data_IF_602601322982
#
_entry.id   IF_602601322982
#
_cell.length_a   1.000
_cell.length_b   1.000
_cell.length_c   1.000
_cell.angle_alpha   90.00
_cell.angle_beta   90.00
_cell.angle_gamma   90.00
#
_symmetry.space_group_name_H-M   'P 1'
#
loop_
_entity.id
_entity.type
_entity.pdbx_description
1 polymer ?
#
# COMPACT_ATOMS: atom_id res chain seq x y z
N UNK A 1 -7.29 -4.66 3.42
CA UNK A 1 -8.72 -4.09 2.53
C UNK A 1 -7.76 -3.42 1.68
N UNK A 2 -8.24 -4.13 -0.12
CA UNK A 2 -7.84 -3.99 -1.14
C UNK A 2 -7.97 -2.53 -1.00
N UNK A 3 -7.60 -1.09 -1.38
CA UNK A 3 -7.87 -0.14 -1.73
C UNK A 3 -8.86 0.38 -2.79
N UNK A 4 -8.19 -0.01 -3.84
CA UNK A 4 -8.77 -0.46 -5.17
C UNK A 4 -10.03 -0.67 -5.46
N UNK A 5 -10.35 -2.07 -4.42
CA UNK A 5 -11.74 -2.52 -4.33
C UNK A 5 -13.19 -1.69 -4.41
N UNK A 6 -12.85 -0.43 -3.93
CA UNK A 6 -14.14 0.60 -3.75
C UNK A 6 -14.12 1.32 -4.99
N UNK A 7 -13.00 1.64 -5.48
CA UNK A 7 -12.56 2.38 -6.88
C UNK A 7 -13.44 1.48 -7.80
N UNK A 8 -13.00 0.16 -8.10
CA UNK A 8 -13.80 -0.77 -9.11
C UNK A 8 -15.12 -1.06 -8.82
N UNK A 9 -15.82 -0.64 -7.93
CA UNK A 9 -17.38 -0.72 -7.95
C UNK A 9 -17.87 -0.13 -7.96
N UNK A 10 -17.39 1.75 -7.91
CA UNK A 10 -17.46 2.55 -8.36
C UNK A 10 -17.90 3.25 -9.71
N UNK A 11 -16.43 2.69 -9.98
CA UNK A 11 -16.15 3.44 -11.48
C UNK A 11 -16.65 1.85 -12.57
N UNK A 12 -17.53 2.42 -13.54
CA UNK A 12 -18.25 1.57 -14.33
C UNK A 12 -17.43 1.47 -15.96
N UNK A 13 -16.71 2.22 -16.22
CA UNK A 13 -15.56 2.01 -17.34
C UNK A 13 -15.08 0.98 -17.27
N UNK A 14 -15.49 -0.11 -18.40
CA UNK A 14 -14.26 -1.51 -18.90
C UNK A 14 -13.51 -1.23 -18.53
N UNK A 15 -12.33 -0.17 -19.38
CA UNK A 15 -10.92 0.08 -19.51
C UNK A 15 -10.47 0.68 -17.74
N UNK A 16 -11.01 1.56 -17.01
CA UNK A 16 -10.68 1.65 -15.53
C UNK A 16 -10.96 0.16 -14.50
N UNK A 17 -11.90 -0.60 -15.08
CA UNK A 17 -11.87 -1.74 -13.99
C UNK A 17 -10.99 -2.66 -14.22
N UNK A 18 -10.91 -2.83 -16.02
CA UNK A 18 -9.55 -3.63 -16.46
C UNK A 18 -8.05 -3.44 -15.25
N UNK A 19 -7.80 -2.21 -15.28
CA UNK A 19 -6.85 -1.76 -14.77
C UNK A 19 -6.89 -1.60 -13.77
N UNK A 20 -7.90 -1.34 -12.34
CA UNK A 20 -7.71 -1.82 -11.14
C UNK A 20 -7.87 -3.10 -10.90
N UNK A 21 -8.70 -4.09 -11.84
CA UNK A 21 -8.47 -5.87 -11.72
C UNK A 21 -6.35 -5.92 -11.67
N UNK A 22 -6.27 -5.64 -12.57
CA UNK A 22 -4.74 -5.96 -12.70
C UNK A 22 -3.91 -5.18 -11.75
N UNK A 23 -4.03 -3.95 -11.21
CA UNK A 23 -3.11 -3.25 -9.65
C UNK A 23 -3.57 -3.97 -8.70
N UNK A 24 -4.85 -5.02 -8.36
CA UNK A 24 -5.12 -5.29 -7.41
C UNK A 24 -4.16 -7.01 -7.21
N UNK A 25 -3.59 -7.12 -8.80
CA UNK A 25 -2.86 -8.73 -8.70
C UNK A 25 -1.54 -8.12 -8.36
N UNK A 26 -1.11 -6.56 -9.46
CA UNK A 26 0.00 -6.45 -8.92
C UNK A 26 0.74 -6.03 -7.41
N UNK A 27 -0.17 -5.37 -6.68
CA UNK A 27 -0.27 -5.50 -5.13
C UNK A 27 0.01 -6.98 -4.31
N UNK A 28 -0.59 -7.53 -4.79
CA UNK A 28 -0.37 -9.10 -3.83
C UNK A 28 1.03 -9.99 -4.28
N UNK A 29 1.91 -9.50 -5.70
CA UNK A 29 3.51 -9.82 -5.96
C UNK A 29 3.88 -9.09 -5.16
N UNK A 30 3.65 -7.94 -4.53
CA UNK A 30 4.81 -6.77 -4.17
C UNK A 30 4.68 -7.59 -2.97
N UNK A 31 3.53 -7.70 -2.37
CA UNK A 31 3.42 -8.34 -0.88
C UNK A 31 4.16 -9.50 -0.64
N UNK A 32 3.86 -10.23 -1.65
CA UNK A 32 4.61 -11.43 -1.87
C UNK A 32 6.00 -10.88 -1.73
N UNK A 33 6.56 -10.57 -2.77
CA UNK A 33 7.94 -10.03 -2.86
C UNK A 33 8.74 -9.23 -1.56
N UNK A 34 8.10 -8.49 -0.96
CA UNK A 34 8.68 -7.70 0.19
C UNK A 34 8.34 -8.58 1.18
N UNK A 35 7.21 -9.66 1.55
CA UNK A 35 7.53 -11.04 2.63
C UNK A 35 8.83 -11.59 2.86
N UNK A 36 9.23 -11.89 1.06
CA UNK A 36 10.20 -12.92 0.90
C UNK A 36 11.58 -12.77 1.24
N UNK A 37 11.71 -10.71 0.80
CA UNK A 37 12.67 -10.02 1.25
C UNK A 37 12.92 -9.94 2.74
N UNK A 38 11.54 -9.84 3.53
CA UNK A 38 11.72 -9.81 4.62
C UNK A 38 12.00 -10.78 5.45
N UNK A 39 11.92 -12.34 5.30
CA UNK A 39 12.12 -13.81 5.57
C UNK A 39 13.58 -14.16 5.25
N UNK A 40 14.28 -13.29 3.92
CA UNK A 40 15.71 -13.85 3.30
C UNK A 40 16.81 -12.60 3.96
N UNK A 41 16.64 -11.37 4.66
CA UNK A 41 17.42 -10.85 5.06
C UNK A 41 17.40 -10.76 6.52
N UNK A 42 16.06 -10.74 7.44
CA UNK A 42 15.65 -10.74 8.81
C UNK A 42 15.88 -11.73 9.34
N UNK A 43 16.42 -12.63 9.84
CA UNK A 43 17.25 -14.08 10.89
C UNK A 43 16.54 -13.75 12.49
N UNK A 44 16.57 -12.68 12.53
CA UNK A 44 16.20 -12.43 14.25
C UNK A 44 14.20 -12.61 13.68
N UNK A 45 13.85 -13.73 14.46
CA UNK A 45 12.64 -14.34 14.56
C UNK A 45 11.77 -13.37 15.14
N UNK A 46 12.38 -12.69 16.22
CA UNK A 46 11.27 -11.74 16.96
C UNK A 46 11.58 -10.29 16.27
N UNK A 47 12.21 -10.19 15.50
CA UNK A 47 12.15 -8.72 15.06
C UNK A 47 11.32 -8.82 13.37
N UNK A 48 11.29 -10.11 12.71
CA UNK A 48 10.71 -10.48 11.38
C UNK A 48 9.41 -10.58 11.68
N UNK A 49 8.60 -11.20 13.22
CA UNK A 49 7.17 -11.03 13.70
C UNK A 49 6.86 -9.79 13.80
N UNK A 50 8.11 -9.03 14.56
CA UNK A 50 7.52 -7.49 14.55
C UNK A 50 7.01 -6.76 13.31
N UNK A 51 8.00 -7.35 12.14
CA UNK A 51 7.91 -6.24 10.77
C UNK A 51 6.69 -7.09 9.87
N UNK A 52 6.57 -8.42 10.00
CA UNK A 52 4.97 -8.50 9.33
C UNK A 52 4.13 -7.91 10.58
N UNK A 53 4.27 -7.84 11.68
CA UNK A 53 3.07 -6.92 12.40
C UNK A 53 2.93 -5.40 12.38
N UNK A 54 3.90 -4.52 11.06
CA UNK A 54 4.13 -3.52 10.95
C UNK A 54 3.20 -2.09 11.40
N UNK A 55 1.89 -2.83 10.67
CA UNK A 55 0.74 -1.65 10.84
C UNK A 55 0.65 -1.97 12.09
N UNK A 56 0.72 -2.66 13.04
CA UNK A 56 0.18 -2.44 14.44
C UNK A 56 1.63 -1.80 15.50
N UNK A 57 2.49 -2.33 14.68
CA UNK A 57 3.80 -2.36 15.93
C UNK A 57 5.04 -1.30 15.32
N UNK A 58 4.79 -0.61 14.49
CA UNK A 58 5.51 0.69 13.84
C UNK A 58 4.82 1.86 13.89
N UNK A 59 4.61 2.75 14.18
CA UNK A 59 3.76 3.88 14.73
C UNK A 59 4.21 4.56 13.28
N UNK A 60 5.01 4.86 12.30
CA UNK A 60 5.02 5.53 11.24
C UNK A 60 3.78 4.92 10.30
N UNK A 61 4.10 3.40 10.36
CA UNK A 61 3.09 2.42 9.45
C UNK A 61 1.87 2.47 9.93
N UNK A 62 1.62 1.99 11.18
CA UNK A 62 0.21 2.80 11.59
C UNK A 62 -0.59 3.94 11.33
N UNK A 63 0.05 5.44 11.73
CA UNK A 63 -0.49 6.35 11.09
C UNK A 63 -0.73 6.50 9.59
N UNK A 64 -0.14 5.82 8.68
CA UNK A 64 -0.07 5.88 7.46
C UNK A 64 -1.64 5.22 6.92
N UNK A 65 -1.89 3.71 7.81
CA UNK A 65 -3.11 3.47 7.50
C UNK A 65 -4.37 4.17 7.96
N UNK A 66 -4.05 4.30 9.31
CA UNK A 66 -5.53 5.43 10.08
C UNK A 66 -5.63 6.26 8.94
N UNK A 67 -4.66 6.99 8.16
CA UNK A 67 -5.05 8.04 7.24
C UNK A 67 -6.00 7.53 6.21
N UNK A 68 -5.16 6.55 5.56
CA UNK A 68 -5.38 5.45 4.23
C UNK A 68 -6.84 5.70 4.63
N UNK A 69 -7.16 4.56 5.57
CA UNK A 69 -8.90 4.43 6.47
C UNK A 69 -9.68 5.58 6.28
N UNK A 70 -9.34 6.90 6.72
CA UNK A 70 -10.05 8.11 7.17
C UNK A 70 -10.12 8.38 5.90
N UNK A 71 -9.79 8.76 4.86
CA UNK A 71 -9.66 9.55 3.58
C UNK A 71 -10.77 8.53 2.51
N UNK A 72 -9.98 7.22 2.20
CA UNK A 72 -10.51 6.37 1.21
C UNK A 72 -11.36 5.52 1.56
N UNK A 73 -11.57 5.42 3.07
CA UNK A 73 -13.30 4.72 3.54
C UNK A 73 -14.25 5.86 3.71
N UNK A 74 -13.98 6.95 3.46
CA UNK A 74 -14.85 7.72 3.78
C UNK A 74 -16.00 8.24 2.98
N UNK A 75 -17.09 8.54 3.66
CA UNK A 75 -18.49 9.01 2.17
C UNK A 75 -18.32 10.28 2.04
N UNK A 76 -16.75 10.57 2.11
CA UNK A 76 -16.62 11.70 1.25
C UNK A 76 -17.22 11.93 -0.58
N UNK A 77 -16.29 13.19 -0.98
CA UNK A 77 -16.72 13.10 -2.73
C UNK A 77 -15.80 11.99 -3.12
N UNK A 78 -16.18 11.14 -4.55
CA UNK A 78 -15.33 10.57 -5.19
C UNK A 78 -13.89 10.78 -5.73
N UNK A 79 -14.21 12.37 -5.39
CA UNK A 79 -12.77 13.28 -5.95
C UNK A 79 -11.68 13.37 -5.42
N UNK A 80 -12.15 13.58 -3.94
CA UNK A 80 -11.38 13.64 -2.86
C UNK A 80 -10.49 12.11 -2.19
N UNK A 81 -11.85 11.21 -2.30
CA UNK A 81 -10.67 10.03 -2.36
C UNK A 81 -9.68 9.32 -3.14
N UNK A 82 -9.98 9.91 -4.44
CA UNK A 82 -9.36 10.12 -6.14
C UNK A 82 -7.89 10.46 -5.38
N UNK A 83 -7.74 11.70 -4.99
CA UNK A 83 -6.68 12.60 -4.97
C UNK A 83 -5.77 11.88 -3.54
N UNK A 84 -6.71 11.08 -2.27
CA UNK A 84 -6.23 10.52 -1.31
C UNK A 84 -5.59 9.42 -1.96
N UNK A 85 -6.20 9.06 -2.69
CA UNK A 85 -5.86 7.29 -3.43
C UNK A 85 -4.31 7.75 -3.99
N UNK A 86 -4.12 8.55 -4.74
CA UNK A 86 -2.90 9.09 -5.52
C UNK A 86 -1.88 9.77 -4.47
N UNK A 87 -1.90 10.08 -2.68
CA UNK A 87 -1.36 10.24 -2.46
C UNK A 87 -0.92 8.65 -1.36
N UNK A 88 -1.37 8.02 -1.29
CA UNK A 88 -0.99 7.06 -1.03
C UNK A 88 -0.44 5.92 -2.19
N UNK A 89 -0.26 6.12 -2.99
CA UNK A 89 0.34 5.25 -4.34
C UNK A 89 1.81 6.04 -4.65
N UNK A 90 1.25 7.75 -4.56
CA UNK A 90 2.68 8.21 -5.26
C UNK A 90 3.72 8.86 -3.59
N UNK A 91 3.02 9.44 -2.71
CA UNK A 91 3.68 9.91 -1.72
C UNK A 91 4.21 9.45 -1.02
N UNK A 92 3.39 8.62 -0.15
CA UNK A 92 3.92 7.59 1.22
C UNK A 92 5.12 6.46 0.96
N UNK A 93 5.30 6.21 0.11
CA UNK A 93 6.77 5.49 -0.12
C UNK A 93 7.71 5.70 -0.82
N UNK A 94 7.18 7.24 -1.42
CA UNK A 94 8.63 7.38 -2.23
C UNK A 94 10.14 7.83 -1.76
N UNK A 95 9.79 8.08 -0.31
CA UNK A 95 10.81 8.10 0.42
C UNK A 95 11.83 7.16 0.85
N UNK A 96 11.17 5.98 0.85
CA UNK A 96 11.63 4.85 1.19
C UNK A 96 12.04 4.27 -0.41
N UNK A 97 11.18 4.14 -1.48
CA UNK A 97 12.16 3.52 -2.72
C UNK A 97 13.20 4.38 -2.63
N UNK A 98 13.33 6.01 -2.90
CA UNK A 98 14.73 6.65 -2.71
C UNK A 98 15.76 6.13 -2.02
N UNK A 99 15.04 6.00 -0.66
CA UNK A 99 16.20 5.16 0.23
C UNK A 99 16.89 3.86 -0.36
N UNK A 100 15.97 3.08 -0.97
CA UNK A 100 16.93 1.64 -1.69
C UNK A 100 17.39 2.18 -2.72
N UNK A 101 17.12 2.71 -3.83
CA UNK A 101 17.45 2.98 -5.10
C UNK A 101 19.03 4.06 -4.73
N UNK A 102 19.10 4.87 -3.69
CA UNK A 102 20.26 5.22 -3.08
C UNK A 102 21.66 3.77 -2.62
N UNK A 103 21.43 2.87 -2.18
CA UNK A 103 21.95 1.63 -2.28
C UNK A 103 22.53 0.30 -3.71
N UNK A 104 21.93 1.17 -4.68
CA UNK A 104 22.51 0.67 -5.68
C UNK A 104 23.17 1.67 -6.80
N UNK A 105 23.60 2.63 -5.92
CA UNK A 105 25.00 3.21 -6.79
C UNK A 105 25.64 3.22 -6.08
#
# INVERSE_FOLDING_TARGET
>A
ENLAQRFCSEVQLPEARCFYGFQIAMENIHSETYSLLIDTYVKDTNERARLFHAVERVPAVRAKAEWALRWIGSDTSFAKRLVAFACVEGIFFSGSFCAIFWLKK
#
